data_IF_375807872338
#
_entry.id   IF_375807872338
#
_cell.length_a   1.000
_cell.length_b   1.000
_cell.length_c   1.000
_cell.angle_alpha   90.00
_cell.angle_beta   90.00
_cell.angle_gamma   90.00
#
_symmetry.space_group_name_H-M   'P 1'
#
loop_
_entity.id
_entity.type
_entity.pdbx_description
1 polymer ?
#
# COMPACT_ATOMS: atom_id res chain seq x y z
N UNK A 1 31.81 16.55 -17.71
CA UNK A 1 32.59 15.42 -18.65
C UNK A 1 32.07 13.81 -18.80
N UNK A 2 31.05 13.67 -18.96
CA UNK A 2 30.64 11.97 -18.55
C UNK A 2 29.34 11.94 -19.91
N UNK A 3 29.95 12.36 -21.10
CA UNK A 3 28.65 12.03 -22.03
C UNK A 3 29.31 11.36 -23.57
N UNK A 4 30.67 10.99 -23.28
CA UNK A 4 31.39 10.48 -24.49
C UNK A 4 31.59 9.17 -24.15
N UNK A 5 31.39 8.36 -23.05
CA UNK A 5 31.42 7.08 -22.83
C UNK A 5 30.02 6.32 -22.73
N UNK A 6 29.05 7.21 -23.12
CA UNK A 6 27.50 6.37 -23.05
C UNK A 6 27.46 5.97 -24.56
N UNK A 7 27.85 6.72 -25.67
CA UNK A 7 27.58 6.38 -27.47
C UNK A 7 28.84 5.48 -27.21
N UNK A 8 29.67 5.17 -26.80
CA UNK A 8 29.94 3.49 -27.25
C UNK A 8 29.63 2.59 -26.37
N UNK A 9 29.09 2.43 -25.18
CA UNK A 9 28.18 1.20 -24.74
C UNK A 9 26.89 1.70 -25.56
N UNK A 10 25.99 2.37 -25.95
CA UNK A 10 25.38 2.55 -26.37
C UNK A 10 25.09 2.01 -27.64
N UNK A 11 26.02 1.83 -28.65
CA UNK A 11 26.80 1.19 -29.71
C UNK A 11 26.75 -0.13 -29.21
N UNK A 12 27.30 -0.69 -28.79
CA UNK A 12 27.91 -2.41 -28.02
C UNK A 12 26.42 -2.98 -27.88
N UNK A 13 25.43 -2.04 -27.10
CA UNK A 13 23.93 -2.88 -26.82
C UNK A 13 23.16 -3.08 -27.71
N UNK A 14 23.36 -2.21 -28.88
CA UNK A 14 22.65 -2.10 -30.15
C UNK A 14 23.30 -3.04 -30.82
N UNK A 15 24.49 -2.95 -31.01
CA UNK A 15 24.91 -4.30 -31.65
C UNK A 15 24.74 -5.73 -31.27
N UNK A 16 24.40 -5.67 -30.31
CA UNK A 16 24.18 -7.04 -29.31
C UNK A 16 22.71 -7.18 -29.50
N UNK A 17 21.81 -5.95 -29.86
CA UNK A 17 20.04 -6.41 -29.61
C UNK A 17 19.76 -6.74 -31.63
N UNK A 18 20.55 -6.27 -32.11
CA UNK A 18 20.70 -6.68 -33.89
C UNK A 18 21.33 -8.25 -34.24
N UNK A 19 22.06 -8.44 -32.99
CA UNK A 19 22.99 -10.09 -33.03
C UNK A 19 23.96 -10.10 -34.02
N UNK A 20 24.69 -8.39 -34.14
CA UNK A 20 25.91 -8.40 -34.75
C UNK A 20 27.09 -8.40 -33.53
N UNK A 21 26.73 -8.61 -31.97
CA UNK A 21 27.92 -8.79 -30.94
C UNK A 21 27.38 -9.77 -30.24
N UNK A 22 28.34 -10.74 -29.83
CA UNK A 22 28.23 -11.55 -28.85
C UNK A 22 28.34 -11.41 -27.81
N UNK A 23 27.68 -12.65 -27.05
CA UNK A 23 26.72 -12.48 -25.94
C UNK A 23 28.64 -12.39 -24.75
N UNK A 24 29.84 -12.84 -24.95
CA UNK A 24 31.11 -12.54 -24.49
C UNK A 24 31.58 -11.45 -24.89
N UNK A 25 31.44 -10.93 -25.60
CA UNK A 25 32.13 -9.95 -26.38
C UNK A 25 31.17 -8.41 -25.86
N UNK A 26 29.74 -8.19 -25.87
CA UNK A 26 29.25 -7.95 -25.09
C UNK A 26 29.32 -7.58 -23.37
N UNK A 27 29.75 -8.65 -22.72
CA UNK A 27 30.00 -7.93 -21.15
C UNK A 27 31.59 -7.59 -21.08
N UNK A 28 32.45 -8.19 -21.67
CA UNK A 28 33.57 -7.26 -21.92
C UNK A 28 33.19 -5.48 -22.51
N UNK A 29 33.22 -5.45 -23.64
CA UNK A 29 32.82 -4.40 -23.47
C UNK A 29 32.24 -3.54 -22.59
N UNK A 30 31.36 -3.44 -22.43
CA UNK A 30 30.38 -3.09 -20.73
C UNK A 30 31.28 -2.90 -19.83
N UNK A 31 32.09 -4.12 -19.32
CA UNK A 31 32.95 -3.44 -18.21
C UNK A 31 34.53 -2.70 -18.79
N UNK A 32 34.66 -2.98 -19.73
CA UNK A 32 35.70 -1.80 -20.21
C UNK A 32 35.27 -0.51 -20.17
N UNK A 33 33.73 -0.16 -20.40
CA UNK A 33 33.32 0.97 -20.10
C UNK A 33 32.99 1.43 -19.07
N UNK A 34 33.18 0.71 -17.89
CA UNK A 34 32.70 1.34 -16.49
C UNK A 34 31.25 0.84 -16.15
N UNK A 35 30.23 -0.03 -17.07
CA UNK A 35 28.82 0.02 -17.19
C UNK A 35 28.67 -0.36 -15.87
N UNK A 36 28.92 -1.04 -15.23
CA UNK A 36 28.57 -1.74 -14.33
C UNK A 36 28.86 -1.13 -12.68
N UNK A 37 29.80 -0.26 -12.63
CA UNK A 37 29.87 0.82 -11.34
C UNK A 37 28.79 2.08 -11.56
N UNK A 38 27.71 2.04 -12.01
CA UNK A 38 27.46 3.16 -12.38
C UNK A 38 25.30 2.88 -11.79
N UNK A 39 25.00 3.78 -10.96
CA UNK A 39 23.84 3.98 -10.13
C UNK A 39 23.11 4.66 -10.99
N UNK A 40 21.80 3.70 -10.80
CA UNK A 40 20.35 4.48 -10.78
C UNK A 40 20.53 5.25 -12.67
N UNK A 41 19.72 6.06 -13.03
CA UNK A 41 19.31 6.26 -14.43
C UNK A 41 20.77 6.72 -15.30
N UNK A 42 21.85 7.07 -14.14
CA UNK A 42 22.95 7.16 -14.90
C UNK A 42 24.25 5.80 -15.42
N UNK A 43 23.42 5.52 -15.27
CA UNK A 43 23.93 3.48 -15.99
C UNK A 43 23.62 3.82 -16.91
N UNK A 44 24.95 3.67 -18.14
CA UNK A 44 24.17 3.59 -19.24
C UNK A 44 24.03 2.07 -19.66
N UNK A 45 23.32 1.27 -19.38
CA UNK A 45 22.56 0.20 -19.58
C UNK A 45 20.90 1.01 -19.16
N UNK A 46 21.05 1.43 -18.05
CA UNK A 46 20.17 1.52 -17.66
C UNK A 46 19.17 2.94 -18.62
N UNK A 47 19.88 4.02 -18.68
CA UNK A 47 19.93 5.01 -19.94
C UNK A 47 19.51 4.09 -21.31
N UNK A 48 20.48 3.20 -21.74
CA UNK A 48 19.62 2.83 -22.85
C UNK A 48 18.25 2.29 -22.80
N UNK A 49 18.05 1.74 -21.68
CA UNK A 49 16.91 0.91 -21.70
C UNK A 49 15.72 2.08 -21.84
N UNK A 50 16.03 3.36 -21.16
CA UNK A 50 14.96 4.25 -21.21
C UNK A 50 14.97 5.04 -22.80
N UNK A 51 15.97 5.20 -23.78
CA UNK A 51 16.38 5.28 -24.83
C UNK A 51 15.39 4.32 -26.13
N UNK A 52 15.27 3.47 -25.22
CA UNK A 52 14.40 2.15 -26.22
C UNK A 52 13.28 2.45 -26.03
N UNK A 53 12.77 2.85 -24.74
CA UNK A 53 11.31 2.78 -24.31
C UNK A 53 10.64 3.53 -25.13
N UNK A 54 11.43 5.11 -24.99
CA UNK A 54 11.13 6.46 -24.71
C UNK A 54 11.50 6.87 -26.31
N UNK A 55 11.95 5.53 -27.12
CA UNK A 55 12.29 6.21 -28.78
C UNK A 55 11.50 6.68 -29.58
N UNK A 56 11.55 7.70 -30.22
CA UNK A 56 10.39 8.48 -31.18
C UNK A 56 10.58 7.61 -32.22
N UNK A 57 9.14 7.59 -33.20
CA UNK A 57 9.11 6.80 -34.40
C UNK A 57 9.65 7.37 -35.42
N UNK A 58 10.78 6.58 -36.05
CA UNK A 58 11.48 8.08 -37.16
C UNK A 58 10.42 8.17 -38.46
N UNK A 59 9.37 8.04 -38.67
CA UNK A 59 8.47 8.83 -39.08
C UNK A 59 6.93 8.61 -37.82
N UNK A 60 6.28 9.80 -37.91
CA UNK A 60 5.06 9.74 -37.28
C UNK A 60 4.05 9.02 -37.85
N UNK A 61 4.26 7.64 -38.43
CA UNK A 61 3.54 6.87 -39.74
C UNK A 61 1.93 6.46 -38.87
N UNK A 62 1.14 6.43 -40.51
CA UNK A 62 -0.60 5.74 -39.84
C UNK A 62 -0.33 4.29 -39.37
N UNK A 63 0.51 3.59 -38.80
CA UNK A 63 0.80 2.55 -38.08
C UNK A 63 0.23 2.37 -36.98
N UNK A 64 -0.38 1.55 -36.26
CA UNK A 64 -1.41 1.99 -35.28
C UNK A 64 -0.24 1.85 -33.91
N UNK A 65 -0.55 2.96 -33.43
CA UNK A 65 0.23 2.70 -31.80
C UNK A 65 0.45 1.67 -31.31
N UNK A 66 -0.42 0.01 -30.94
CA UNK A 66 0.16 -0.29 -31.09
C UNK A 66 1.25 -1.47 -31.47
N UNK A 67 1.69 -0.96 -32.29
CA UNK A 67 2.48 -1.98 -33.28
C UNK A 67 3.97 -1.08 -32.50
N UNK A 68 3.54 0.23 -32.21
CA UNK A 68 5.17 0.54 -31.94
C UNK A 68 5.15 0.22 -30.94
N UNK A 69 4.20 -0.10 -29.45
CA UNK A 69 4.72 -0.52 -28.15
C UNK A 69 4.79 -1.80 -28.30
N UNK A 70 4.52 -2.71 -29.42
CA UNK A 70 5.03 -4.12 -29.51
C UNK A 70 6.65 -4.32 -29.92
N UNK A 71 7.04 -2.90 -31.11
CA UNK A 71 8.24 -3.21 -31.48
C UNK A 71 9.04 -2.89 -29.78
N UNK A 72 8.85 -1.88 -29.36
CA UNK A 72 9.67 -1.65 -28.06
C UNK A 72 9.31 -2.25 -26.97
N UNK A 73 8.46 -3.03 -26.78
CA UNK A 73 8.57 -4.35 -25.80
C UNK A 73 9.41 -5.38 -26.62
N UNK A 74 9.53 -5.68 -27.52
CA UNK A 74 10.17 -6.84 -28.03
C UNK A 74 11.66 -6.13 -28.30
N UNK A 75 12.08 -4.55 -27.90
CA UNK A 75 13.41 -4.84 -28.32
C UNK A 75 13.97 -4.59 -26.80
N UNK A 76 13.12 -4.09 -25.61
CA UNK A 76 13.19 -4.41 -24.57
C UNK A 76 13.76 -5.91 -23.31
N UNK A 77 12.76 -6.84 -24.04
CA UNK A 77 12.46 -8.12 -23.91
C UNK A 77 14.13 -8.61 -24.95
N UNK A 78 14.83 -7.95 -25.89
CA UNK A 78 15.91 -8.51 -26.30
C UNK A 78 17.05 -8.25 -25.54
N UNK A 79 16.72 -6.70 -25.19
CA UNK A 79 17.88 -6.39 -24.46
C UNK A 79 18.16 -6.98 -22.93
N UNK A 80 17.39 -7.23 -22.30
CA UNK A 80 17.10 -8.16 -21.16
C UNK A 80 17.78 -9.63 -21.65
N UNK A 81 17.58 -10.40 -22.27
CA UNK A 81 17.84 -11.84 -23.03
C UNK A 81 19.40 -11.43 -23.20
N UNK A 82 19.53 -10.30 -23.75
CA UNK A 82 21.57 -10.06 -24.21
C UNK A 82 22.35 -10.27 -22.78
N UNK A 83 21.32 -9.09 -22.08
CA UNK A 83 22.13 -8.81 -21.21
C UNK A 83 22.10 -10.37 -20.09
N UNK A 84 21.65 -10.84 -19.75
CA UNK A 84 21.24 -12.48 -19.35
C UNK A 84 22.03 -13.15 -19.75
N UNK A 85 22.25 -13.48 -21.30
CA UNK A 85 23.15 -14.25 -22.00
C UNK A 85 24.53 -13.95 -21.71
N UNK A 86 24.17 -12.49 -21.97
CA UNK A 86 26.64 -12.46 -21.38
C UNK A 86 26.40 -12.19 -19.92
N UNK A 87 25.70 -12.46 -19.22
CA UNK A 87 26.43 -12.62 -17.37
C UNK A 87 25.76 -11.06 -17.10
N UNK A 88 25.90 -10.35 -17.96
CA UNK A 88 25.91 -8.90 -17.12
C UNK A 88 25.11 -8.56 -16.73
N UNK A 89 23.48 -9.13 -16.55
CA UNK A 89 22.48 -8.66 -15.73
C UNK A 89 22.97 -8.98 -14.22
N UNK A 90 23.33 -9.93 -13.91
CA UNK A 90 24.32 -9.89 -12.52
C UNK A 90 25.25 -9.19 -11.87
N UNK A 91 26.04 -7.99 -12.74
CA UNK A 91 26.85 -7.68 -12.22
C UNK A 91 26.46 -6.00 -12.60
N UNK A 92 25.36 -5.73 -12.80
CA UNK A 92 24.89 -4.39 -12.48
C UNK A 92 24.32 -3.87 -11.72
N UNK A 93 24.55 -2.81 -11.15
CA UNK A 93 24.09 -2.02 -10.00
C UNK A 93 22.86 -2.32 -9.68
N UNK A 94 22.29 -2.50 -8.09
CA UNK A 94 20.89 -2.98 -8.25
C UNK A 94 19.55 -1.86 -8.16
N UNK A 95 20.27 -0.58 -7.91
CA UNK A 95 19.23 0.59 -8.99
C UNK A 95 19.22 0.90 -10.27
N UNK A 96 20.48 0.22 -11.02
CA UNK A 96 20.13 0.10 -12.31
C UNK A 96 19.11 -1.17 -12.98
N UNK A 97 19.23 -2.02 -11.85
CA UNK A 97 18.74 -3.40 -12.29
C UNK A 97 17.00 -3.25 -12.13
N UNK A 98 16.65 -2.62 -11.00
CA UNK A 98 15.26 -2.16 -10.96
C UNK A 98 14.90 -1.34 -11.69
N UNK A 99 15.98 0.29 -12.36
CA UNK A 99 15.27 0.83 -13.62
C UNK A 99 14.56 0.00 -14.37
N UNK A 100 15.64 -0.97 -15.06
CA UNK A 100 15.71 -2.11 -16.11
C UNK A 100 14.26 -2.58 -16.18
N UNK A 101 13.87 -2.99 -15.05
CA UNK A 101 12.83 -4.19 -14.84
C UNK A 101 11.26 -3.02 -14.94
N UNK A 102 11.72 -2.02 -13.72
CA UNK A 102 10.52 -0.70 -14.18
C UNK A 102 10.19 0.05 -15.54
N UNK A 103 11.02 -0.18 -16.18
CA UNK A 103 11.02 0.23 -17.62
C UNK A 103 10.03 -0.70 -18.96
N UNK A 104 9.88 -1.76 -18.32
CA UNK A 104 9.18 -2.82 -19.00
C UNK A 104 7.95 -2.92 -18.30
N UNK A 105 7.80 -2.73 -17.16
CA UNK A 105 6.86 -2.90 -16.44
C UNK A 105 6.02 -1.43 -16.93
N UNK A 106 6.29 -0.24 -17.02
CA UNK A 106 5.49 1.14 -17.62
C UNK A 106 5.13 0.86 -18.85
N UNK A 107 5.89 0.33 -20.07
CA UNK A 107 5.93 -0.28 -21.16
C UNK A 107 4.56 -0.96 -21.39
N UNK A 108 4.30 -2.06 -20.28
CA UNK A 108 3.16 -3.09 -20.22
C UNK A 108 1.91 -2.60 -19.44
N UNK A 109 2.39 -1.42 -18.72
CA UNK A 109 1.09 -0.98 -18.50
C UNK A 109 0.05 0.06 -19.62
N UNK A 110 1.32 0.76 -20.50
CA UNK A 110 0.90 1.55 -21.50
C UNK A 110 -0.22 0.94 -22.37
N UNK A 111 0.78 -0.29 -22.25
CA UNK A 111 0.03 -1.35 -23.83
C UNK A 111 -1.35 -1.73 -23.49
N UNK A 112 -1.52 -1.83 -22.22
CA UNK A 112 -3.40 -1.84 -21.05
C UNK A 112 -3.69 -0.93 -21.83
N UNK A 113 -3.24 0.03 -21.49
CA UNK A 113 -4.19 1.53 -21.75
C UNK A 113 -4.46 1.62 -22.72
N UNK A 114 -3.85 1.54 -23.71
CA UNK A 114 -3.85 1.76 -25.35
C UNK A 114 -4.87 0.04 -25.47
N UNK A 115 -4.97 -0.70 -25.48
CA UNK A 115 -5.98 -1.94 -25.12
C UNK A 115 -7.27 -1.51 -24.74
N UNK A 116 -7.00 -1.07 -23.89
CA UNK A 116 -8.88 -0.27 -23.09
C UNK A 116 -9.43 0.76 -23.82
N UNK A 117 -8.14 1.68 -24.74
CA UNK A 117 -9.59 2.38 -25.15
C UNK A 117 -9.49 2.65 -26.53
N UNK A 118 -8.48 1.72 -27.49
CA UNK A 118 -9.25 0.42 -28.42
C UNK A 118 -10.90 0.19 -28.18
N UNK A 119 -11.05 -0.49 -27.04
CA UNK A 119 -12.01 -1.09 -26.83
C UNK A 119 -13.36 -0.16 -26.33
N UNK A 120 -13.42 1.29 -26.93
CA UNK A 120 -13.93 1.86 -26.58
C UNK A 120 -13.92 3.15 -25.44
N UNK A 121 -12.68 3.45 -24.64
CA UNK A 121 -12.27 4.05 -23.57
C UNK A 121 -13.31 5.31 -23.43
N UNK A 122 -13.83 5.51 -22.21
CA UNK A 122 -14.45 6.34 -22.12
C UNK A 122 -14.30 7.70 -22.35
N UNK A 123 -14.48 8.85 -22.45
CA UNK A 123 -13.57 10.10 -22.84
C UNK A 123 -13.68 10.64 -21.58
N UNK A 124 -13.43 10.58 -20.25
CA UNK A 124 -12.71 11.17 -19.43
C UNK A 124 -11.78 10.65 -19.28
N UNK A 125 -11.31 9.27 -19.40
CA UNK A 125 -9.88 8.82 -20.08
C UNK A 125 -9.28 9.28 -21.02
N UNK A 126 -10.12 9.63 -21.80
CA UNK A 126 -9.50 10.19 -23.01
C UNK A 126 -8.54 11.44 -22.97
N UNK A 127 -9.25 12.23 -22.50
CA UNK A 127 -8.92 13.47 -21.43
C UNK A 127 -7.91 13.36 -20.62
N UNK A 128 -7.79 12.43 -20.26
CA UNK A 128 -6.52 12.24 -19.13
C UNK A 128 -5.22 12.14 -19.94
N UNK A 129 -5.45 10.94 -20.88
CA UNK A 129 -4.50 10.87 -21.99
C UNK A 129 -4.12 12.00 -22.18
N UNK A 130 -4.89 12.74 -22.96
CA UNK A 130 -4.29 14.06 -23.65
C UNK A 130 -3.75 15.20 -23.27
N UNK A 131 -4.10 14.94 -21.38
CA UNK A 131 -3.65 16.37 -21.06
C UNK A 131 -2.09 15.58 -20.43
N UNK A 132 -1.68 14.64 -20.03
CA UNK A 132 -0.44 13.40 -20.02
C UNK A 132 0.29 13.27 -20.92
N UNK A 133 -0.32 13.35 -22.46
CA UNK A 133 0.58 13.49 -23.65
C UNK A 133 0.97 15.16 -23.84
N UNK A 134 0.23 15.56 -23.86
CA UNK A 134 0.43 17.03 -23.84
C UNK A 134 1.56 18.21 -22.63
N UNK A 135 1.66 17.02 -21.91
CA UNK A 135 2.66 17.43 -20.64
C UNK A 135 4.33 16.55 -20.55
N UNK A 136 3.67 15.58 -21.53
CA UNK A 136 4.53 14.73 -21.99
C UNK A 136 5.36 15.27 -23.19
N UNK A 137 4.98 15.93 -24.32
CA UNK A 137 5.37 16.79 -25.75
C UNK A 137 6.35 17.69 -24.74
N UNK A 138 5.61 18.50 -24.15
CA UNK A 138 6.37 19.58 -23.72
C UNK A 138 7.63 19.79 -22.69
N UNK A 139 7.76 18.31 -22.43
CA UNK A 139 8.80 18.13 -21.04
C UNK A 139 9.83 17.26 -22.37
N UNK A 140 9.20 16.86 -23.73
CA UNK A 140 10.80 16.37 -24.06
C UNK A 140 11.79 17.05 -25.27
N UNK A 141 12.65 16.72 -25.50
CA UNK A 141 13.75 17.24 -25.85
C UNK A 141 14.57 16.67 -26.78
N UNK A 142 14.23 16.82 -27.78
CA UNK A 142 13.48 18.21 -28.99
C UNK A 142 12.31 18.52 -28.62
N UNK A 143 11.23 19.12 -28.85
CA UNK A 143 10.06 19.12 -28.43
C UNK A 143 9.23 18.44 -29.48
N UNK A 144 8.24 17.62 -29.18
CA UNK A 144 7.55 16.84 -30.25
C UNK A 144 6.10 17.35 -31.18
N UNK A 145 6.71 17.87 -32.17
CA UNK A 145 5.23 18.32 -32.79
C UNK A 145 4.85 16.65 -33.31
N UNK A 146 4.08 16.20 -32.26
CA UNK A 146 2.93 15.40 -32.17
C UNK A 146 1.79 15.89 -31.85
N UNK A 147 0.74 15.17 -32.37
CA UNK A 147 -0.69 15.08 -31.08
C UNK A 147 -0.37 14.38 -29.89
N UNK A 148 -0.96 15.10 -28.95
CA UNK A 148 -1.08 14.57 -27.74
C UNK A 148 -0.74 13.19 -27.35
N UNK A 149 -1.89 12.86 -27.92
CA UNK A 149 -2.08 11.23 -27.85
C UNK A 149 -0.99 10.47 -28.47
N UNK A 150 -0.05 10.83 -29.49
CA UNK A 150 0.86 9.78 -29.75
C UNK A 150 2.00 10.24 -29.11
N UNK A 151 2.03 11.72 -28.83
CA UNK A 151 3.19 12.02 -27.65
C UNK A 151 3.22 11.18 -26.50
N UNK A 152 1.66 10.62 -26.12
CA UNK A 152 1.24 10.17 -24.64
C UNK A 152 2.31 8.45 -24.83
N UNK A 153 1.88 7.85 -26.22
CA UNK A 153 2.15 6.48 -26.60
C UNK A 153 3.74 6.27 -26.87
N UNK A 154 3.96 7.47 -27.44
CA UNK A 154 5.92 7.41 -28.04
C UNK A 154 6.78 7.64 -26.59
N UNK A 155 6.43 8.38 -25.39
CA UNK A 155 7.16 8.11 -24.00
C UNK A 155 6.65 7.21 -22.97
N UNK A 156 6.36 6.01 -23.25
CA UNK A 156 6.16 5.35 -21.56
C UNK A 156 6.91 5.93 -20.76
N UNK A 157 7.79 5.85 -20.23
CA UNK A 157 8.56 6.28 -19.27
C UNK A 157 8.13 7.61 -18.78
N UNK A 158 8.09 8.86 -19.65
CA UNK A 158 7.59 10.07 -19.45
C UNK A 158 5.56 10.41 -19.08
N UNK A 159 5.38 9.32 -19.96
CA UNK A 159 3.89 9.21 -19.88
C UNK A 159 3.26 8.92 -18.80
N UNK A 160 3.79 7.89 -18.27
CA UNK A 160 2.69 7.12 -17.25
C UNK A 160 2.36 7.85 -15.84
N UNK A 161 4.21 8.43 -15.50
CA UNK A 161 4.11 9.11 -14.27
C UNK A 161 2.70 10.68 -14.53
N UNK A 162 2.87 11.18 -15.34
CA UNK A 162 2.09 12.20 -15.87
C UNK A 162 0.85 11.53 -15.87
N UNK A 163 0.03 10.28 -16.66
CA UNK A 163 -0.68 9.30 -16.25
C UNK A 163 -1.60 9.60 -15.35
N UNK A 164 -0.84 8.83 -14.14
CA UNK A 164 -1.24 8.86 -12.83
C UNK A 164 -1.46 10.02 -11.99
N UNK A 165 -0.62 11.39 -11.97
CA UNK A 165 -1.07 12.85 -12.06
C UNK A 165 -2.52 13.33 -12.54
N UNK A 166 -2.30 12.88 -13.28
CA UNK A 166 -3.22 14.02 -14.33
C UNK A 166 -4.61 13.03 -13.97
N UNK A 167 -4.82 11.27 -13.24
CA UNK A 167 -6.00 11.12 -12.94
C UNK A 167 -6.29 11.60 -11.52
N UNK A 168 -5.32 11.53 -10.97
CA UNK A 168 -5.63 12.41 -9.25
C UNK A 168 -6.28 13.66 -9.67
N UNK A 169 -5.64 14.28 -10.38
CA UNK A 169 -6.16 15.69 -10.79
C UNK A 169 -7.61 15.67 -11.18
N UNK A 170 -7.65 14.64 -12.01
CA UNK A 170 -9.26 14.48 -12.51
C UNK A 170 -10.24 14.01 -11.63
N UNK A 171 -9.75 12.89 -10.79
CA UNK A 171 -10.45 12.16 -9.70
C UNK A 171 -10.64 14.09 -8.63
N UNK A 172 -10.07 14.40 -8.58
CA UNK A 172 -10.13 15.71 -7.31
C UNK A 172 -11.58 16.79 -7.87
N UNK A 173 -11.29 16.69 -9.86
CA UNK A 173 -12.22 17.84 -9.86
C UNK A 173 -13.71 17.23 -10.41
N UNK A 174 -13.87 15.60 -9.92
CA UNK A 174 -15.53 15.08 -9.53
C UNK A 174 -15.53 15.72 -8.21
N UNK A 175 -16.83 16.68 -8.57
CA UNK A 175 -17.46 17.30 -7.50
C UNK A 175 -19.01 16.55 -7.71
N UNK A 176 -19.74 16.49 -6.31
CA UNK A 176 -21.15 16.42 -6.17
C UNK A 176 -21.55 17.48 -6.64
N UNK A 177 -22.22 17.51 -7.57
CA UNK A 177 -22.91 18.39 -8.35
C UNK A 177 -24.40 17.60 -8.62
N UNK A 178 -24.97 18.28 -8.21
CA UNK A 178 -26.67 17.78 -8.44
C UNK A 178 -27.03 17.55 -9.77
N UNK A 179 -27.46 16.37 -10.45
CA UNK A 179 -27.89 15.67 -11.61
C UNK A 179 -26.77 15.80 -12.54
N UNK A 180 -25.45 15.44 -11.88
CA UNK A 180 -24.05 15.07 -12.39
C UNK A 180 -23.98 13.83 -12.61
N UNK A 181 -24.37 13.48 -10.29
CA UNK A 181 -23.47 12.16 -9.63
C UNK A 181 -23.30 10.92 -10.53
N UNK A 182 -24.55 10.60 -11.43
CA UNK A 182 -24.21 9.30 -12.12
C UNK A 182 -22.97 9.18 -13.11
N UNK A 183 -23.08 10.78 -13.88
CA UNK A 183 -21.87 10.77 -15.03
C UNK A 183 -20.52 10.94 -14.37
N UNK A 184 -20.48 11.53 -13.32
CA UNK A 184 -19.33 11.77 -12.64
C UNK A 184 -19.15 10.08 -11.66
N UNK A 185 -19.92 9.90 -11.20
CA UNK A 185 -19.84 8.08 -11.21
C UNK A 185 -18.98 7.10 -12.04
N UNK A 186 -19.58 7.05 -13.73
CA UNK A 186 -19.34 6.68 -14.45
C UNK A 186 -17.94 7.03 -15.23
N UNK A 187 -17.62 8.19 -14.98
CA UNK A 187 -16.18 8.95 -14.93
C UNK A 187 -15.26 7.95 -14.29
N UNK A 188 -15.64 8.36 -12.76
CA UNK A 188 -14.68 7.68 -12.01
C UNK A 188 -14.37 6.08 -11.97
N UNK A 189 -15.82 5.60 -12.48
CA UNK A 189 -15.27 3.84 -12.81
C UNK A 189 -14.32 4.06 -13.77
N UNK A 190 -14.61 4.54 -14.83
CA UNK A 190 -13.61 4.43 -16.13
C UNK A 190 -12.32 4.80 -15.71
N UNK A 191 -11.77 5.84 -15.03
CA UNK A 191 -10.56 6.17 -14.71
C UNK A 191 -10.05 4.93 -13.72
N UNK A 192 -10.72 4.36 -12.81
CA UNK A 192 -10.31 3.31 -12.10
C UNK A 192 -10.03 2.14 -12.75
N UNK A 193 -11.23 2.10 -13.85
CA UNK A 193 -10.52 0.55 -14.40
C UNK A 193 -9.10 0.88 -15.31
N UNK A 194 -9.30 2.28 -15.81
CA UNK A 194 -7.77 2.65 -16.76
C UNK A 194 -6.56 2.32 -15.75
N UNK A 195 -6.74 2.80 -14.20
CA UNK A 195 -5.17 2.44 -13.40
C UNK A 195 -5.46 1.17 -13.28
N UNK A 196 -6.61 0.19 -12.85
CA UNK A 196 -6.38 -0.84 -12.98
C UNK A 196 -5.67 -1.56 -13.59
N UNK A 197 -5.99 -1.68 -14.83
CA UNK A 197 -5.77 -2.34 -16.68
C UNK A 197 -4.19 -1.81 -16.13
N UNK A 198 -3.82 -0.61 -16.33
CA UNK A 198 -2.30 -0.16 -16.16
C UNK A 198 -1.42 -1.07 -15.15
N UNK A 199 -2.08 -1.09 -13.77
CA UNK A 199 -1.22 -1.68 -12.72
C UNK A 199 -1.42 -3.25 -13.25
N UNK A 200 -2.69 -3.88 -13.36
CA UNK A 200 -2.45 -5.14 -14.17
C UNK A 200 -1.74 -5.77 -15.23
N UNK A 201 -0.99 -4.71 -16.48
CA UNK A 201 0.02 -4.93 -16.86
C UNK A 201 0.97 -4.85 -16.74
N UNK A 202 1.80 -4.05 -15.91
CA UNK A 202 3.03 -3.74 -14.85
C UNK A 202 2.80 -5.24 -14.12
N UNK A 203 2.14 -5.47 -13.13
CA UNK A 203 2.09 -6.84 -12.57
C UNK A 203 2.40 -8.09 -13.04
N UNK A 204 1.65 -8.46 -14.34
CA UNK A 204 1.91 -9.03 -15.21
C UNK A 204 3.53 -9.19 -16.07
N UNK A 205 3.88 -8.13 -16.53
CA UNK A 205 5.10 -8.04 -16.49
C UNK A 205 5.96 -8.24 -15.42
N UNK A 206 6.57 -8.22 -14.59
CA UNK A 206 6.72 -8.14 -12.79
C UNK A 206 6.86 -9.78 -13.09
N UNK A 207 5.53 -10.15 -12.60
CA UNK A 207 5.91 -11.83 -12.53
C UNK A 207 6.49 -12.61 -13.75
N UNK A 208 5.92 -12.20 -14.81
CA UNK A 208 7.30 -12.46 -15.97
C UNK A 208 8.60 -12.25 -15.76
N UNK A 209 8.99 -11.26 -15.25
CA UNK A 209 10.33 -10.73 -14.97
C UNK A 209 11.19 -11.57 -13.90
N UNK A 210 10.13 -11.79 -12.84
CA UNK A 210 10.59 -12.90 -11.84
C UNK A 210 10.94 -14.15 -12.21
N UNK A 211 10.24 -14.59 -13.11
CA UNK A 211 10.64 -16.29 -13.51
C UNK A 211 11.46 -16.09 -14.27
N UNK A 212 11.70 -15.26 -15.54
CA UNK A 212 12.58 -15.51 -16.38
C UNK A 212 14.13 -14.81 -15.89
N UNK A 213 14.31 -13.81 -15.26
CA UNK A 213 15.43 -13.30 -14.25
C UNK A 213 15.53 -13.48 -13.39
N UNK A 214 15.09 -14.50 -12.22
CA UNK A 214 14.80 -14.31 -10.59
C UNK A 214 16.02 -14.28 -10.12
N UNK A 215 16.80 -14.32 -10.36
CA UNK A 215 18.12 -13.96 -9.39
C UNK A 215 18.60 -12.58 -9.72
N UNK A 216 18.65 -11.79 -10.51
CA UNK A 216 18.77 -10.17 -11.12
C UNK A 216 17.73 -9.51 -10.30
N UNK A 217 15.93 -10.30 -10.87
CA UNK A 217 15.02 -9.19 -10.15
C UNK A 217 15.24 -9.16 -8.33
N UNK A 218 15.72 -10.64 -7.57
CA UNK A 218 15.96 -10.62 -5.96
C UNK A 218 16.91 -9.47 -5.96
N UNK A 219 18.34 -9.03 -6.92
CA UNK A 219 19.11 -8.44 -6.39
C UNK A 219 18.60 -6.93 -6.64
N UNK A 220 17.33 -6.52 -7.47
CA UNK A 220 17.04 -5.38 -8.06
C UNK A 220 15.67 -5.05 -6.70
N UNK A 221 15.17 -5.81 -6.11
CA UNK A 221 14.17 -5.95 -4.82
C UNK A 221 15.25 -5.59 -3.58
N UNK A 222 16.46 -5.96 -3.69
CA UNK A 222 16.96 -5.45 -2.27
C UNK A 222 17.41 -4.27 -1.97
N UNK A 223 16.43 -3.09 -2.27
CA UNK A 223 16.23 -2.07 -1.80
C UNK A 223 17.16 -1.09 -1.00
N UNK A 224 18.02 -0.62 -2.02
CA UNK A 224 19.21 0.08 -1.75
C UNK A 224 19.13 1.44 -0.98
N UNK A 225 17.62 1.66 -2.04
CA UNK A 225 17.28 3.45 -1.84
C UNK A 225 15.79 3.26 -0.82
N UNK A 226 15.58 2.74 -0.27
CA UNK A 226 14.19 2.28 0.69
C UNK A 226 13.19 3.10 -0.19
N UNK A 227 13.03 3.31 -1.57
CA UNK A 227 11.36 3.41 -2.09
C UNK A 227 11.00 2.03 -2.68
N UNK A 228 9.91 2.22 -2.51
CA UNK A 228 8.91 1.31 -3.17
C UNK A 228 9.24 0.87 -4.22
N UNK A 229 8.78 -0.52 -4.78
CA UNK A 229 8.47 -0.40 -6.65
C UNK A 229 8.01 0.47 -6.72
N UNK A 230 7.74 0.78 -8.22
CA UNK A 230 6.89 1.65 -8.78
C UNK A 230 5.78 1.20 -8.97
N UNK A 231 5.05 0.53 -9.17
CA UNK A 231 3.82 -0.28 -8.65
C UNK A 231 2.80 -0.13 -7.27
N UNK A 232 3.87 0.24 -6.12
CA UNK A 232 3.64 0.54 -5.13
C UNK A 232 4.28 2.23 -4.73
N UNK A 233 4.55 2.91 -5.87
CA UNK A 233 5.04 3.87 -5.69
C UNK A 233 4.21 5.61 -5.14
N UNK A 234 5.18 6.57 -4.72
CA UNK A 234 4.08 7.79 -4.45
C UNK A 234 2.66 7.89 -5.42
N UNK A 235 3.06 7.78 -6.79
CA UNK A 235 2.02 8.84 -7.94
C UNK A 235 0.93 7.43 -8.25
N UNK A 236 0.97 6.34 -7.78
CA UNK A 236 0.37 5.45 -7.89
C UNK A 236 -0.78 5.27 -6.63
N UNK A 237 -0.12 5.28 -5.73
CA UNK A 237 -1.26 5.75 -3.93
C UNK A 237 -1.74 7.36 -4.30
N UNK A 238 -0.95 8.20 -4.74
CA UNK A 238 -1.94 9.55 -5.02
C UNK A 238 -2.90 9.37 -5.68
N UNK A 239 -3.02 8.68 -7.02
CA UNK A 239 -4.10 8.62 -8.07
C UNK A 239 -4.70 7.51 -7.56
N UNK A 240 -4.48 6.40 -6.61
CA UNK A 240 -5.36 5.56 -5.79
C UNK A 240 -6.43 6.42 -5.02
N UNK A 241 -5.52 7.03 -3.98
CA UNK A 241 -6.40 7.96 -2.89
C UNK A 241 -6.84 8.87 -3.29
N UNK A 242 -6.55 9.43 -4.30
CA UNK A 242 -7.96 10.59 -5.24
C UNK A 242 -9.04 10.04 -5.84
N UNK A 243 -8.64 8.69 -6.38
CA UNK A 243 -9.91 8.12 -6.71
C UNK A 243 -10.82 7.98 -5.65
N UNK A 244 -10.21 6.99 -4.26
CA UNK A 244 -11.33 6.33 -3.73
C UNK A 244 -11.58 7.82 -2.53
N UNK A 245 -10.90 8.64 -2.55
CA UNK A 245 -11.95 10.02 -1.71
C UNK A 245 -12.23 10.39 -2.41
N UNK A 246 -12.55 10.36 -4.29
CA UNK A 246 -13.45 10.92 -4.81
C UNK A 246 -14.66 10.19 -5.02
N UNK A 247 -14.70 8.98 -5.13
CA UNK A 247 -15.77 7.73 -4.75
C UNK A 247 -16.53 7.81 -3.33
N UNK A 248 -15.73 8.37 -2.39
CA UNK A 248 -16.29 8.19 -0.79
C UNK A 248 -17.40 9.44 -0.92
N UNK A 249 -16.63 10.61 -1.52
CA UNK A 249 -17.35 12.26 -1.76
C UNK A 249 -18.67 12.00 -2.76
N UNK A 250 -18.42 11.17 -3.95
CA UNK A 250 -19.57 10.98 -4.82
C UNK A 250 -21.25 10.22 -4.16
N UNK A 251 -20.58 9.36 -3.24
CA UNK A 251 -21.39 7.96 -2.45
C UNK A 251 -22.63 8.93 -2.41
N UNK A 252 -22.42 9.85 -0.85
CA UNK A 252 -24.31 10.77 -0.69
C UNK A 252 -25.14 11.11 -1.75
N UNK A 253 -24.34 11.38 -2.93
CA UNK A 253 -25.38 12.13 -3.90
C UNK A 253 -25.83 10.76 -4.91
N UNK A 254 -25.75 10.01 -4.48
CA UNK A 254 -25.75 8.57 -6.02
C UNK A 254 -26.95 7.82 -5.66
N UNK A 255 -27.82 7.69 -6.54
CA UNK A 255 -29.02 6.82 -6.24
C UNK A 255 -28.62 5.45 -5.95
N UNK A 256 -29.72 4.70 -4.92
CA UNK A 256 -29.47 3.81 -4.50
C UNK A 256 -28.78 2.48 -5.05
N UNK A 257 -28.85 2.60 -6.46
CA UNK A 257 -28.25 1.43 -7.27
C UNK A 257 -27.01 1.81 -7.48
N UNK A 258 -26.88 2.84 -7.74
CA UNK A 258 -24.98 3.32 -8.22
C UNK A 258 -24.77 3.59 -6.88
N UNK A 259 -24.82 3.32 -5.27
CA UNK A 259 -24.04 3.41 -4.23
C UNK A 259 -24.11 2.26 -3.98
N UNK A 260 -24.51 0.61 -4.05
CA UNK A 260 -23.70 -0.28 -3.71
C UNK A 260 -22.14 -0.87 -4.94
N UNK A 261 -22.37 -0.01 -6.19
CA UNK A 261 -21.15 -0.51 -7.20
C UNK A 261 -20.22 0.27 -6.82
N UNK A 262 -20.73 1.95 -6.24
CA UNK A 262 -19.87 2.75 -5.79
C UNK A 262 -18.95 1.90 -4.20
N UNK A 263 -19.52 1.26 -3.51
CA UNK A 263 -18.90 0.84 -2.37
C UNK A 263 -17.71 -0.33 -2.63
N UNK A 264 -18.55 -0.77 -3.81
CA UNK A 264 -17.61 -1.93 -4.16
C UNK A 264 -16.31 -1.47 -4.91
N UNK A 265 -16.78 -0.64 -5.77
CA UNK A 265 -15.58 0.32 -6.48
C UNK A 265 -14.06 0.44 -4.70
N UNK A 266 -14.88 1.72 -4.09
CA UNK A 266 -14.29 1.81 -3.08
C UNK A 266 -13.47 0.73 -2.48
N UNK A 267 -14.11 -0.20 -2.07
CA UNK A 267 -13.07 -1.70 -1.48
C UNK A 267 -12.26 -2.07 -2.55
N UNK A 268 -12.55 -1.80 -3.57
CA UNK A 268 -11.33 -2.59 -4.88
C UNK A 268 -9.87 -1.66 -4.70
N UNK A 269 -10.24 -0.10 -4.58
CA UNK A 269 -9.50 0.82 -4.64
C UNK A 269 -8.73 0.70 -3.18
N UNK A 270 -9.79 0.65 -1.97
CA UNK A 270 -8.96 0.35 -0.59
C UNK A 270 -8.06 -0.50 -0.43
N UNK A 271 -8.69 -1.80 -1.00
CA UNK A 271 -7.33 -3.31 -1.46
C UNK A 271 -6.13 -3.01 -2.03
N UNK A 272 -6.02 -2.46 -2.95
CA UNK A 272 -5.23 -1.73 -3.74
C UNK A 272 -3.57 -1.24 -2.92
N UNK A 273 -4.53 0.27 -2.67
CA UNK A 273 -4.05 1.22 -2.08
C UNK A 273 -3.11 0.88 -1.23
N UNK A 274 -4.14 0.15 0.03
CA UNK A 274 -3.21 -0.63 1.08
C UNK A 274 -2.19 -1.42 1.11
N UNK A 275 -2.38 -2.44 -0.16
CA UNK A 275 -1.29 -2.78 -0.40
C UNK A 275 0.00 -2.54 -0.95
N UNK A 276 -0.36 -1.16 -1.96
CA UNK A 276 1.03 -0.33 -2.16
C UNK A 276 1.14 0.54 -0.88
N UNK A 277 0.60 0.83 -0.09
CA UNK A 277 1.12 1.77 1.35
C UNK A 277 2.05 0.64 2.03
N UNK A 278 1.57 -1.23 2.30
CA UNK A 278 2.29 -1.99 3.02
C UNK A 278 3.68 -2.22 2.22
N UNK A 279 3.15 -2.50 1.11
CA UNK A 279 4.70 -2.37 0.28
C UNK A 279 5.54 -1.48 0.51
N UNK A 280 5.24 -0.01 0.57
CA UNK A 280 6.00 1.04 0.46
C UNK A 280 6.28 1.14 2.31
N UNK A 281 5.84 1.00 3.49
CA UNK A 281 6.29 0.81 4.54
C UNK A 281 7.62 -0.33 4.76
N UNK A 282 7.34 -1.47 4.11
CA UNK A 282 8.52 -2.45 3.99
C UNK A 282 9.80 -2.17 3.41
N UNK A 283 9.43 -1.43 2.32
CA UNK A 283 10.56 -0.94 0.91
C UNK A 283 11.36 0.32 2.43
N UNK A 284 10.18 1.30 3.02
CA UNK A 284 11.14 2.24 4.12
C UNK A 284 11.27 1.87 5.25
N UNK A 285 11.29 0.39 5.87
CA UNK A 285 11.57 -0.17 6.93
C UNK A 285 13.08 -0.69 7.06
N UNK A 286 13.74 -1.14 5.68
CA UNK A 286 14.94 -1.61 5.38
C UNK A 286 15.89 -0.31 5.35
N UNK A 287 15.70 0.94 5.16
CA UNK A 287 17.17 1.83 4.49
C UNK A 287 16.23 3.47 4.52
N UNK A 288 15.20 3.78 5.16
CA UNK A 288 14.70 5.40 5.53
C UNK A 288 14.70 5.72 6.79
N UNK A 289 15.64 6.88 7.29
CA UNK A 289 15.52 7.38 8.22
C UNK A 289 14.34 7.42 9.45
N UNK A 290 14.12 7.30 11.35
CA UNK A 290 13.64 6.82 11.45
C UNK A 290 12.23 8.46 11.67
N UNK A 291 12.41 9.35 11.21
CA UNK A 291 11.44 10.09 11.42
C UNK A 291 10.60 10.17 9.45
N UNK A 292 11.07 9.70 8.51
CA UNK A 292 10.50 9.30 7.57
C UNK A 292 9.80 7.94 7.80
N UNK A 293 10.04 7.18 8.61
CA UNK A 293 9.26 6.00 8.94
C UNK A 293 8.48 6.04 9.10
N UNK A 294 8.10 7.10 10.41
CA UNK A 294 7.27 7.51 11.16
C UNK A 294 6.16 8.05 10.15
N UNK A 295 6.33 9.07 9.73
CA UNK A 295 5.88 9.89 8.33
C UNK A 295 4.86 8.76 7.80
N UNK A 296 5.53 7.74 7.15
CA UNK A 296 4.95 7.06 6.20
C UNK A 296 4.03 5.97 7.06
N UNK A 297 4.15 5.47 7.68
CA UNK A 297 3.44 4.96 9.17
C UNK A 297 2.07 5.59 9.63
N UNK A 298 1.99 7.12 9.74
CA UNK A 298 1.21 7.44 10.37
C UNK A 298 0.39 7.87 8.76
N UNK A 299 1.07 8.02 7.64
CA UNK A 299 0.06 7.83 6.30
C UNK A 299 -0.71 6.70 6.07
N UNK A 300 -0.26 5.74 6.51
CA UNK A 300 -0.99 4.71 6.06
C UNK A 300 -1.41 4.26 6.93
N UNK A 301 -1.87 4.90 8.37
CA UNK A 301 -2.74 4.05 9.21
C UNK A 301 -3.92 4.99 9.54
N UNK A 302 -3.67 6.45 9.11
CA UNK A 302 -4.84 7.35 8.49
C UNK A 302 -5.70 7.20 7.43
N UNK A 303 -4.75 6.34 6.22
CA UNK A 303 -5.33 5.81 4.73
C UNK A 303 -6.29 5.07 5.46
N UNK A 304 -6.13 3.33 6.33
CA UNK A 304 -6.46 2.21 6.18
C UNK A 304 -7.64 3.00 7.28
N UNK A 305 -7.56 3.32 8.37
CA UNK A 305 -8.40 4.32 9.63
C UNK A 305 -9.59 4.52 8.72
N UNK A 306 -9.33 5.85 8.27
CA UNK A 306 -10.27 6.65 7.26
C UNK A 306 -11.04 5.40 6.15
N UNK A 307 -10.89 4.87 5.40
CA UNK A 307 -11.10 3.92 4.16
C UNK A 307 -11.70 3.27 4.87
N UNK A 308 -10.96 1.80 5.67
CA UNK A 308 -12.05 0.53 6.27
C UNK A 308 -13.16 1.26 7.38
N UNK A 309 -13.45 2.61 7.80
CA UNK A 309 -14.05 3.22 8.70
C UNK A 309 -15.46 2.98 7.93
N UNK A 310 -14.80 4.18 7.26
CA UNK A 310 -15.90 4.14 5.88
C UNK A 310 -16.79 3.25 5.01
N UNK A 311 -16.21 2.39 4.67
CA UNK A 311 -16.47 1.11 4.13
C UNK A 311 -17.38 0.36 5.26
N UNK A 312 -17.19 0.28 6.93
CA UNK A 312 -17.74 -0.01 8.00
C UNK A 312 -19.21 0.24 7.96
N UNK A 313 -19.39 1.50 7.65
CA UNK A 313 -20.36 2.57 7.79
C UNK A 313 -20.96 2.00 7.07
N UNK A 314 -20.81 1.59 5.50
CA UNK A 314 -21.66 1.74 4.19
C UNK A 314 -21.68 -0.13 4.22
N UNK A 315 -21.48 -0.90 5.01
CA UNK A 315 -21.61 -1.92 5.44
C UNK A 315 -23.13 -2.26 6.34
N UNK A 316 -22.74 -1.27 7.50
CA UNK A 316 -23.73 -1.36 8.49
C UNK A 316 -25.36 -0.73 7.78
N UNK A 317 -25.36 0.77 6.40
CA UNK A 317 -26.21 1.17 5.69
C UNK A 317 -26.78 0.07 4.89
N UNK A 318 -26.23 -0.59 4.41
CA UNK A 318 -26.55 -1.78 3.63
C UNK A 318 -27.21 -3.09 3.97
N UNK A 319 -27.53 -3.34 5.46
CA UNK A 319 -27.58 -4.01 6.64
C UNK A 319 -27.08 -5.21 6.20
N UNK A 320 -26.41 -5.53 7.59
CA UNK A 320 -25.67 -6.82 8.10
C UNK A 320 -26.27 -7.91 7.70
N UNK A 321 -27.42 -7.99 7.84
CA UNK A 321 -28.77 -9.39 7.39
C UNK A 321 -28.44 -9.43 5.89
N UNK A 322 -28.28 -8.30 4.92
CA UNK A 322 -28.60 -8.52 3.83
C UNK A 322 -26.92 -9.09 2.98
N UNK A 323 -27.57 -9.83 2.11
CA UNK A 323 -26.04 -10.50 1.41
C UNK A 323 -25.18 -9.69 1.17
N UNK A 324 -25.24 -8.41 0.48
CA UNK A 324 -24.74 -7.50 -0.09
C UNK A 324 -24.09 -7.02 1.26
N UNK A 325 -24.60 -6.79 2.10
CA UNK A 325 -24.01 -6.02 3.28
C UNK A 325 -23.00 -7.04 4.22
N UNK A 326 -23.60 -8.26 4.26
CA UNK A 326 -22.68 -9.13 4.42
C UNK A 326 -21.25 -9.50 3.79
N UNK A 327 -21.64 -9.45 2.36
CA UNK A 327 -20.19 -9.91 1.96
C UNK A 327 -19.37 -8.55 1.27
N UNK A 328 -19.84 -7.67 1.82
CA UNK A 328 -18.91 -6.06 1.85
C UNK A 328 -18.29 -6.16 3.33
N UNK A 329 -18.88 -6.66 4.39
CA UNK A 329 -18.28 -7.32 5.77
C UNK A 329 -17.53 -7.92 6.15
N UNK A 330 -17.34 -9.34 4.83
CA UNK A 330 -16.43 -10.19 5.21
C UNK A 330 -15.12 -9.58 4.47
N UNK A 331 -15.23 -9.06 3.50
CA UNK A 331 -14.04 -8.38 3.04
C UNK A 331 -13.10 -7.35 3.14
N UNK A 332 -14.32 -7.00 4.10
CA UNK A 332 -13.53 -5.23 5.22
C UNK A 332 -12.55 -5.97 6.06
N UNK A 333 -13.32 -7.41 6.79
CA UNK A 333 -12.83 -8.00 7.90
C UNK A 333 -11.40 -8.48 6.98
N UNK A 334 -11.51 -9.57 6.10
CA UNK A 334 -10.67 -9.66 5.64
C UNK A 334 -9.16 -8.89 5.54
N UNK A 335 -9.56 -7.59 4.87
CA UNK A 335 -8.55 -6.60 4.16
C UNK A 335 -8.07 -5.76 5.90
N UNK A 336 -8.92 -6.05 6.85
CA UNK A 336 -8.46 -5.53 8.35
C UNK A 336 -7.60 -6.40 8.67
N UNK A 337 -7.90 -7.62 9.07
CA UNK A 337 -6.68 -8.38 8.99
C UNK A 337 -5.37 -8.71 8.68
N UNK A 338 -5.40 -8.83 7.46
CA UNK A 338 -4.46 -8.91 6.23
C UNK A 338 -3.14 -7.18 6.63
N UNK A 339 -4.26 -6.25 6.89
CA UNK A 339 -3.20 -4.92 7.15
C UNK A 339 -3.45 -4.83 9.03
N UNK A 340 -3.35 -5.39 9.53
CA UNK A 340 -3.54 -5.40 11.56
C UNK A 340 -4.08 -4.08 11.46
N UNK A 341 -5.58 -4.27 11.04
CA UNK A 341 -6.52 -2.90 11.35
C UNK A 341 -7.18 -2.77 12.76
N UNK A 342 -6.38 -3.02 14.06
CA UNK A 342 -7.04 -3.26 15.10
C UNK A 342 -8.53 -2.59 15.71
N UNK A 343 -8.53 -1.42 15.79
CA UNK A 343 -9.60 -0.45 15.71
C UNK A 343 -11.27 -0.77 14.91
N UNK A 344 -10.68 -1.10 14.01
CA UNK A 344 -11.58 -1.95 12.40
C UNK A 344 -12.58 -3.53 12.84
N UNK A 345 -11.11 -3.86 13.11
CA UNK A 345 -11.95 -5.67 13.82
C UNK A 345 -12.54 -5.75 14.80
N UNK A 346 -12.38 -4.61 15.99
CA UNK A 346 -13.12 -4.29 16.96
C UNK A 346 -14.70 -3.94 16.68
N UNK A 347 -14.86 -2.73 15.61
CA UNK A 347 -15.30 -2.31 15.50
C UNK A 347 -16.65 -3.17 14.58
N UNK A 348 -16.06 -3.97 13.26
CA UNK A 348 -16.90 -5.48 13.02
C UNK A 348 -17.14 -6.47 13.99
N UNK A 349 -16.58 -6.70 14.84
CA UNK A 349 -17.15 -7.76 16.04
C UNK A 349 -18.00 -7.13 16.53
N UNK A 350 -18.28 -5.92 17.27
CA UNK A 350 -19.39 -5.24 17.36
C UNK A 350 -20.78 -4.91 17.02
N UNK A 351 -20.24 -4.70 16.10
CA UNK A 351 -21.47 -4.86 14.55
C UNK A 351 -22.28 -5.95 14.24
N UNK A 352 -21.58 -6.79 14.20
CA UNK A 352 -21.69 -8.25 14.40
C UNK A 352 -22.77 -9.07 15.56
N UNK A 353 -22.08 -8.65 16.23
CA UNK A 353 -22.25 -9.11 17.69
C UNK A 353 -21.87 -10.72 18.07
N UNK A 354 -20.89 -11.05 17.38
CA UNK A 354 -19.63 -12.41 17.37
C UNK A 354 -18.56 -12.09 18.19
N UNK A 355 -18.81 -12.58 19.29
CA UNK A 355 -17.67 -12.69 20.33
C UNK A 355 -16.84 -13.91 19.60
N UNK A 356 -17.12 -14.58 19.64
CA UNK A 356 -16.44 -16.02 19.36
C UNK A 356 -15.17 -15.47 18.25
N UNK A 357 -15.49 -15.00 17.01
CA UNK A 357 -14.25 -14.21 15.74
C UNK A 357 -13.93 -13.69 16.99
N UNK A 358 -13.76 -12.33 17.72
CA UNK A 358 -12.88 -11.42 18.35
C UNK A 358 -12.13 -12.22 19.21
N UNK A 359 -12.38 -13.44 20.21
CA UNK A 359 -11.77 -14.25 20.73
C UNK A 359 -10.43 -15.14 19.88
N UNK A 360 -11.16 -15.57 18.73
CA UNK A 360 -10.14 -16.04 18.11
C UNK A 360 -9.21 -14.75 17.01
N UNK A 361 -9.42 -13.73 16.94
CA UNK A 361 -8.56 -12.80 16.52
C UNK A 361 -7.68 -12.26 17.48
N UNK A 362 -7.85 -12.22 18.79
CA UNK A 362 -7.43 -11.70 19.55
C UNK A 362 -6.24 -12.61 19.97
N UNK A 363 -6.44 -14.23 19.98
CA UNK A 363 -5.50 -15.06 20.06
C UNK A 363 -3.77 -14.87 19.11
N UNK A 364 -4.97 -14.94 17.91
CA UNK A 364 -3.97 -14.96 16.49
C UNK A 364 -3.31 -13.56 16.11
N UNK A 365 -3.45 -12.31 16.54
CA UNK A 365 -3.19 -11.42 15.36
C UNK A 365 -2.17 -10.74 16.66
N UNK A 366 -1.43 -10.38 15.93
CA UNK A 366 -0.44 -9.29 16.68
C UNK A 366 -0.75 -7.83 15.97
N UNK A 367 -1.04 -7.36 16.34
CA UNK A 367 -1.34 -5.83 16.09
C UNK A 367 -0.26 -4.68 15.79
N UNK A 368 -0.34 -3.61 15.71
CA UNK A 368 0.88 -2.22 15.30
C UNK A 368 1.54 -2.27 16.55
N UNK A 369 1.05 -2.17 17.40
CA UNK A 369 1.09 -1.29 18.81
C UNK A 369 1.42 -2.42 19.94
N UNK A 370 1.30 -3.99 19.66
CA UNK A 370 1.43 -5.21 20.26
C UNK A 370 -0.02 -5.98 19.97
N UNK A 371 0.27 -7.27 21.21
CA UNK A 371 -0.83 -7.87 20.96
C UNK A 371 -1.97 -7.53 20.60
N UNK A 372 -3.05 -7.77 19.84
CA UNK A 372 -4.63 -7.39 19.57
C UNK A 372 -5.31 -7.44 20.95
N UNK A 373 -5.18 -8.25 21.42
CA UNK A 373 -5.55 -8.26 22.94
C UNK A 373 -5.47 -6.91 23.66
N UNK A 374 -4.23 -6.79 24.03
CA UNK A 374 -3.99 -5.57 24.48
C UNK A 374 -4.61 -4.19 24.43
N UNK A 375 -4.78 -4.12 23.04
CA UNK A 375 -6.04 -2.52 22.23
C UNK A 375 -7.16 -2.98 22.65
N UNK A 376 -8.03 -4.70 22.42
CA UNK A 376 -9.10 -4.75 23.44
C UNK A 376 -9.24 -4.23 24.26
N UNK A 377 -8.45 -4.62 25.55
CA UNK A 377 -8.16 -4.21 26.67
C UNK A 377 -8.37 -2.97 27.14
N UNK A 378 -7.02 -1.82 26.17
CA UNK A 378 -7.61 -0.76 26.56
C UNK A 378 -8.59 0.47 26.53
N UNK A 379 -9.48 -0.43 24.73
CA UNK A 379 -10.81 0.23 23.93
C UNK A 379 -11.93 -0.41 25.40
N UNK A 380 -11.51 -0.91 25.78
CA UNK A 380 -12.84 -1.71 27.06
C UNK A 380 -12.93 -0.49 27.60
N UNK A 381 -11.30 -0.98 28.79
CA UNK A 381 -11.22 0.36 29.60
C UNK A 381 -12.31 1.95 29.13
N UNK A 382 -11.63 2.01 28.51
CA UNK A 382 -11.61 3.81 27.56
C UNK A 382 -13.47 3.78 27.67
N UNK A 383 -13.59 2.67 26.91
CA UNK A 383 -15.63 2.77 27.18
C UNK A 383 -16.17 2.61 28.53
N UNK A 384 -15.30 2.15 29.61
CA UNK A 384 -15.96 2.23 30.89
C UNK A 384 -16.61 0.88 30.92
N UNK A 385 -16.05 -0.37 30.45
CA UNK A 385 -16.97 -1.45 30.42
C UNK A 385 -15.63 -2.23 30.74
N UNK A 386 -15.54 -2.26 32.34
CA UNK A 386 -14.97 -2.56 33.09
C UNK A 386 -14.99 -4.12 33.21
N UNK A 387 -16.31 -4.09 33.59
CA UNK A 387 -16.99 -5.64 34.11
C UNK A 387 -16.76 -6.77 33.10
N UNK A 388 -16.74 -5.88 31.57
CA UNK A 388 -16.77 -7.37 30.45
C UNK A 388 -15.31 -7.41 30.30
N UNK A 389 -14.47 -6.88 30.61
CA UNK A 389 -12.91 -6.83 30.77
C UNK A 389 -12.63 -8.39 31.70
N UNK A 390 -13.59 -8.23 33.36
CA UNK A 390 -13.24 -9.31 33.54
C UNK A 390 -14.14 -10.00 33.54
N UNK A 391 -14.90 -10.17 32.79
CA UNK A 391 -15.48 -11.35 31.88
C UNK A 391 -15.07 -12.37 30.97
N UNK A 392 -14.12 -11.97 30.38
CA UNK A 392 -12.99 -12.77 29.39
C UNK A 392 -12.77 -13.45 30.00
N UNK A 393 -12.60 -14.50 28.42
CA UNK A 393 -12.52 -16.04 29.19
C UNK A 393 -10.65 -16.23 29.44
N UNK A 394 -10.58 -17.42 30.31
CA UNK A 394 -9.78 -18.12 31.13
C UNK A 394 -8.16 -17.77 29.96
N UNK A 395 -8.14 -18.38 28.71
CA UNK A 395 -6.95 -18.26 28.10
C UNK A 395 -6.88 -17.19 27.77
N UNK A 396 -7.07 -15.44 28.19
CA UNK A 396 -6.98 -14.44 27.87
C UNK A 396 -6.30 -13.83 29.50
N UNK A 397 -6.38 -14.59 30.75
CA UNK A 397 -6.16 -14.42 32.22
C UNK A 397 -4.22 -14.08 32.40
N UNK A 398 -3.72 -14.63 31.84
CA UNK A 398 -2.07 -14.21 31.65
C UNK A 398 -1.55 -12.69 30.84
N UNK A 399 -2.25 -12.92 29.63
CA UNK A 399 -2.52 -11.59 28.61
C UNK A 399 -2.55 -10.31 29.59
N UNK A 400 -3.51 -10.49 30.26
CA UNK A 400 -4.75 -9.58 30.88
C UNK A 400 -3.85 -8.95 32.38
N UNK A 401 -3.06 -10.04 32.90
CA UNK A 401 -2.36 -9.81 33.80
C UNK A 401 -1.03 -9.03 33.39
N UNK A 402 -0.45 -9.15 32.51
CA UNK A 402 0.67 -8.68 32.19
C UNK A 402 0.17 -7.40 31.80
N UNK A 403 -0.79 -7.06 30.86
CA UNK A 403 -1.00 -5.61 30.25
C UNK A 403 -2.22 -4.72 31.80
N UNK A 404 -2.56 -5.62 32.79
CA UNK A 404 -2.76 -4.41 34.15
C UNK A 404 -1.33 -4.07 35.13
N UNK A 405 -0.71 -4.98 34.94
CA UNK A 405 0.36 -4.49 35.51
C UNK A 405 1.67 -3.82 35.07
N UNK A 406 1.45 -3.53 34.03
CA UNK A 406 2.39 -2.69 33.31
C UNK A 406 2.07 -1.37 33.41
N UNK A 407 3.46 -0.60 34.68
CA UNK A 407 3.10 0.45 34.73
C UNK A 407 3.50 1.83 33.74
N UNK A 408 3.63 1.80 32.92
CA UNK A 408 4.19 2.78 31.69
C UNK A 408 3.00 2.88 31.14
N UNK A 409 2.07 3.37 31.46
CA UNK A 409 0.49 3.43 30.48
C UNK A 409 0.27 4.74 31.03
N UNK A 410 -0.59 5.44 29.83
CA UNK A 410 -0.86 6.90 30.94
C UNK A 410 -2.54 6.35 31.34
N UNK A 411 -3.04 5.26 31.24
CA UNK A 411 -4.07 4.76 32.19
C UNK A 411 -3.77 3.63 32.94
N UNK A 412 -2.28 4.05 33.59
CA UNK A 412 -1.63 2.94 34.91
C UNK A 412 -2.47 3.35 36.06
N UNK A 413 -3.02 4.75 37.09
CA UNK A 413 -4.51 4.46 37.85
C UNK A 413 -5.39 3.69 37.50
N UNK A 414 -6.02 3.49 36.33
CA UNK A 414 -7.41 2.93 36.01
C UNK A 414 -6.55 1.44 36.14
N UNK A 415 -5.55 0.62 35.68
CA UNK A 415 -5.46 -0.60 35.42
C UNK A 415 -5.14 -1.59 36.75
N UNK A 416 -4.36 -0.32 37.72
CA UNK A 416 -4.08 -0.65 39.30
C UNK A 416 -5.17 -1.12 39.99
N UNK A 417 -6.19 -0.44 39.71
CA UNK A 417 -7.79 -0.66 40.10
C UNK A 417 -8.51 -1.74 40.01
N UNK A 418 -8.03 -2.54 38.64
CA UNK A 418 -8.61 -3.60 38.18
C UNK A 418 -7.85 -4.81 38.65
N UNK A 419 -6.09 -4.47 38.86
CA UNK A 419 -6.21 -5.77 39.15
C UNK A 419 -6.12 -6.77 40.37
N UNK A 420 -6.39 -5.66 41.25
CA UNK A 420 -6.16 -6.71 42.57
C UNK A 420 -8.09 -7.40 42.26
N UNK A 421 -9.04 -6.73 41.48
CA UNK A 421 -9.67 -7.72 40.91
C UNK A 421 -9.61 -8.70 39.88
N UNK A 422 -8.99 -8.76 39.27
CA UNK A 422 -8.52 -9.86 38.44
C UNK A 422 -7.61 -10.74 39.07
N UNK A 423 -6.75 -10.55 39.73
CA UNK A 423 -6.21 -11.48 41.19
C UNK A 423 -7.42 -12.15 41.82
N UNK A 424 -8.16 -11.43 42.29
CA UNK A 424 -9.00 -12.05 42.75
C UNK A 424 -9.81 -13.31 42.48
N UNK A 425 -10.16 -12.96 40.71
CA UNK A 425 -10.90 -14.01 39.86
C UNK A 425 -9.90 -14.96 39.99
N UNK A 426 -8.75 -14.99 40.15
CA UNK A 426 -7.79 -15.89 38.82
C UNK A 426 -7.63 -16.57 40.59
N UNK A 427 -7.88 -16.29 41.59
CA UNK A 427 -7.54 -17.22 43.07
C UNK A 427 -6.38 -16.87 43.29
N UNK A 428 -5.51 -15.62 42.81
CA UNK A 428 -4.26 -15.38 43.33
C UNK A 428 -3.74 -14.52 44.29
N UNK A 429 -4.76 -15.19 45.52
CA UNK A 429 -4.87 -14.44 46.95
C UNK A 429 -3.52 -13.50 47.50
N UNK A 430 -2.24 -14.18 47.48
CA UNK A 430 -0.91 -13.39 47.61
C UNK A 430 -0.62 -12.61 46.76
N UNK A 431 -0.65 -12.80 45.26
CA UNK A 431 -0.95 -11.24 44.48
C UNK A 431 -1.43 -9.92 45.24
N UNK A 432 -2.97 -10.28 44.96
CA UNK A 432 -4.07 -9.38 45.65
C UNK A 432 -3.75 -8.46 46.60
N UNK A 433 -2.34 -8.93 47.97
CA UNK A 433 -2.51 -8.48 49.34
C UNK A 433 -1.07 -7.29 48.70
N UNK A 434 -0.05 -7.69 47.30
CA UNK A 434 0.45 -6.95 47.13
C UNK A 434 0.16 -5.76 46.49
N UNK A 435 -0.73 -5.91 45.38
CA UNK A 435 -1.61 -5.17 44.50
C UNK A 435 -2.61 -4.04 45.59
N UNK A 436 -2.75 -4.61 46.26
CA UNK A 436 -3.76 -3.85 47.04
C UNK A 436 -3.07 -3.03 47.79
N UNK A 437 -1.67 -3.23 48.19
CA UNK A 437 -0.30 -2.56 48.84
C UNK A 437 -0.42 -1.34 48.34
N UNK A 438 -0.05 -1.59 46.75
CA UNK A 438 0.61 -0.89 45.89
C UNK A 438 -0.31 0.32 45.48
N UNK A 439 -1.88 0.49 45.70
CA UNK A 439 -3.05 0.88 45.28
C UNK A 439 -2.64 2.01 46.42
N UNK A 440 -2.98 1.48 47.57
CA UNK A 440 -2.84 2.27 48.68
C UNK A 440 -1.94 3.55 49.41
N UNK A 441 -0.59 2.93 48.62
CA UNK A 441 0.13 3.88 49.02
C UNK A 441 0.50 4.91 47.38
N UNK A 442 -0.29 4.40 46.70
CA UNK A 442 -0.44 5.48 45.39
C UNK A 442 -1.52 6.33 45.57
N UNK A 443 -2.47 6.13 45.71
CA UNK A 443 -3.65 6.84 46.57
C UNK A 443 -3.62 7.34 47.72
N UNK A 444 -2.85 7.49 48.32
CA UNK A 444 -2.81 8.04 49.51
C UNK A 444 -3.08 9.39 49.98
N UNK A 445 -3.05 10.33 48.56
CA UNK A 445 -3.33 11.58 48.52
C UNK A 445 -4.74 12.13 47.95
N UNK A 446 -5.63 10.77 47.13
CA UNK A 446 -6.79 11.21 46.84
C UNK A 446 -8.34 10.28 47.15
N UNK A 447 -7.78 9.42 47.77
CA UNK A 447 -8.90 8.73 48.31
C UNK A 447 -9.34 9.03 49.99
N UNK A 448 -10.75 9.09 50.52
CA UNK A 448 -11.11 9.12 51.42
C UNK A 448 -10.66 8.49 52.38
N UNK A 449 -10.58 8.94 53.61
CA UNK A 449 -10.69 7.88 54.92
C UNK A 449 -11.03 5.92 54.69
N UNK A 450 -12.14 6.30 54.52
CA UNK A 450 -13.00 5.38 54.88
C UNK A 450 -12.64 4.43 53.52
N UNK A 451 -12.37 4.90 52.38
CA UNK A 451 -12.03 3.98 51.30
C UNK A 451 -10.40 3.09 51.02
N UNK A 452 -9.57 4.07 52.03
CA UNK A 452 -8.30 3.49 52.69
C UNK A 452 -8.76 2.53 53.90
N UNK A 453 -9.06 2.78 54.76
CA UNK A 453 -9.94 1.17 55.43
C UNK A 453 -10.22 0.70 55.13
N UNK A 454 -11.15 0.46 54.01
CA UNK A 454 -11.82 -0.80 53.30
C UNK A 454 -11.21 -1.43 52.24
N UNK A 455 -9.64 -0.64 52.08
CA UNK A 455 -9.07 -1.72 51.18
C UNK A 455 -7.75 -2.22 51.93
N UNK A 456 -7.47 -1.55 53.21
CA UNK A 456 -6.73 -2.01 54.18
C UNK A 456 -7.12 -3.15 54.48
N UNK A 457 -8.11 -3.36 55.06
CA UNK A 457 -9.20 -4.75 55.39
C UNK A 457 -9.43 -5.57 54.71
N UNK A 458 -9.56 -5.43 53.12
CA UNK A 458 -9.59 -6.65 52.39
C UNK A 458 -8.18 -6.84 52.09
N UNK A 459 -7.12 -6.17 52.20
CA UNK A 459 -5.56 -6.58 51.71
C UNK A 459 -5.08 -8.02 52.76
N UNK A 460 -5.80 -7.56 54.65
CA UNK A 460 -5.26 -8.15 55.22
C UNK A 460 -6.75 -9.79 55.10
N UNK A 461 -7.73 -9.15 54.71
CA UNK A 461 -8.27 -10.57 54.50
C UNK A 461 -8.02 -11.36 53.10
N UNK A 462 -7.14 -11.18 51.97
CA UNK A 462 -6.58 -11.70 51.52
C UNK A 462 -5.42 -12.10 51.57
N UNK A 463 -4.70 -11.49 52.43
CA UNK A 463 -3.34 -12.35 53.02
C UNK A 463 -4.02 -13.11 53.64
N UNK A 464 -4.77 -13.45 54.54
CA UNK A 464 -5.38 -14.79 55.29
C UNK A 464 -6.20 -15.76 54.97
N UNK A 465 -6.37 -15.32 53.01
CA UNK A 465 -7.01 -16.54 52.39
C UNK A 465 -6.07 -17.14 51.70
N UNK A 466 -4.83 -16.44 50.99
CA UNK A 466 -3.52 -17.38 50.61
C UNK A 466 -3.07 -18.16 52.00
N UNK A 467 -3.10 -18.28 53.30
CA UNK A 467 -2.04 -18.77 54.39
C UNK A 467 -3.11 -20.03 54.82
#
# INVERSE_FOLDING_TARGET
>A
MATADHGDAFGALQAAINGQLSAPKLSQELSALGAYRHAGRSNPVAAFSAMVCDALPRSWPTAAVGEQLGEKQAAHGLLLQCLQDSGALGELHPSALRLLFQDGQQLAALAELRELLTKGGAAPLQAVVLAAGAAAAAAAVPAVAAAPEDAFFACPLKSVPLFLREVAAAAARLVAQPGRAAGDQAALAALTRAVQAALSGALHQRSHHQQWFSTAFKVAGAGYDGQPEWTAGEGVRAALAALAEAACRLHASLPAALRAENAQLVLELTDRLLNCWAAAAAAAAAALPSAQRAELRGAYANAKGRLLGWLLVQAQAQGLREPEGEHLLRRVEGLAEAHQASPQLYDIARATGDRDTLYRQMEQLEGEEGPFAHFVFGRLLNDGRAAELMDLPSQFDAALHAWLSDAAGEDAPARARLLWLHEIRCQEYGAVAGSLGALVAAQAAGLGEEEVERMLALKKLAALAAA
#
